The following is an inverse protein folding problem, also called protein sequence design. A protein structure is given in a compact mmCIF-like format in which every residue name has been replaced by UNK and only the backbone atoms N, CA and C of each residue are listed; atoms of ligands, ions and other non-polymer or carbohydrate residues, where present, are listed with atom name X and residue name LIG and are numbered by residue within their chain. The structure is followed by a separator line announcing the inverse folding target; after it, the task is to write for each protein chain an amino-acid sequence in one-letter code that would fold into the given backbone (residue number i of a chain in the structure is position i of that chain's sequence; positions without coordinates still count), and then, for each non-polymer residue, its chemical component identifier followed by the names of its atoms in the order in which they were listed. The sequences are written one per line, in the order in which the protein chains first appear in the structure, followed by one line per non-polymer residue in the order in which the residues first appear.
data_IF_747914508092
#
_entry.id   IF_747914508092
#
_cell.length_a   1.000
_cell.length_b   1.000
_cell.length_c   1.000
_cell.angle_alpha   90.00
_cell.angle_beta   90.00
_cell.angle_gamma   90.00
#
_symmetry.space_group_name_H-M   'P 1'
#
loop_
_entity.id
_entity.type
_entity.pdbx_description
1 polymer ?
#
# COMPACT_ATOMS: atom_id res chain seq x y z
N UNK A 1 -20.73 3.90 17.25
CA UNK A 1 -21.71 3.84 15.62
C UNK A 1 -21.02 2.79 14.67
N UNK A 2 -21.41 1.60 13.86
CA UNK A 2 -20.93 0.63 13.60
C UNK A 2 -20.23 1.23 12.18
N UNK A 3 -19.11 1.08 11.90
CA UNK A 3 -18.50 1.41 10.35
C UNK A 3 -19.89 0.52 9.14
N UNK A 4 -20.44 1.15 8.56
CA UNK A 4 -21.26 0.84 7.79
C UNK A 4 -20.13 -0.14 6.64
N UNK A 5 -20.83 -1.32 5.97
CA UNK A 5 -20.19 -2.32 4.89
C UNK A 5 -19.33 -1.51 4.18
N UNK A 6 -20.11 -0.53 3.23
CA UNK A 6 -20.20 0.17 2.09
C UNK A 6 -18.72 1.31 2.52
N UNK A 7 -18.43 1.71 3.91
CA UNK A 7 -17.25 2.33 4.19
C UNK A 7 -15.84 1.54 4.49
N UNK A 8 -16.39 0.38 5.36
CA UNK A 8 -14.91 -0.55 5.10
C UNK A 8 -14.64 -1.04 4.25
N UNK A 9 -15.45 -1.33 3.12
CA UNK A 9 -15.54 -1.71 1.53
C UNK A 9 -14.61 -0.55 0.87
N UNK A 10 -14.43 0.54 1.07
CA UNK A 10 -14.08 1.63 0.37
C UNK A 10 -12.63 1.53 1.06
N UNK A 11 -12.35 1.66 2.14
CA UNK A 11 -11.36 1.77 3.10
C UNK A 11 -10.26 0.80 2.58
N UNK A 12 -10.77 -0.85 2.22
CA UNK A 12 -9.78 -1.40 2.25
C UNK A 12 -9.64 -1.24 0.68
N UNK A 13 -10.19 -0.66 -0.51
CA UNK A 13 -9.99 -0.33 -1.53
C UNK A 13 -8.80 0.74 -1.56
N UNK A 14 -8.75 2.10 -0.70
CA UNK A 14 -7.92 2.59 -1.17
C UNK A 14 -6.62 2.06 -0.31
N UNK A 15 -6.82 1.71 0.87
CA UNK A 15 -5.58 0.38 1.31
C UNK A 15 -4.81 -0.46 0.22
N UNK A 16 -5.44 -1.29 -0.31
CA UNK A 16 -4.82 -2.10 -1.36
C UNK A 16 -4.22 -1.15 -2.64
N UNK A 17 -4.93 -0.19 -2.79
CA UNK A 17 -4.48 0.85 -3.85
C UNK A 17 -3.50 1.24 -3.65
N UNK A 18 -3.03 1.85 -2.13
CA UNK A 18 -1.59 2.38 -1.47
C UNK A 18 -0.42 1.41 -1.84
N UNK A 19 -0.88 -0.25 -1.35
CA UNK A 19 0.09 -0.66 -1.60
C UNK A 19 0.53 -1.13 -3.19
N UNK A 20 -0.33 -1.18 -4.16
CA UNK A 20 -0.17 -1.42 -5.33
C UNK A 20 0.58 -0.43 -6.27
N UNK A 21 -0.06 1.23 -5.58
CA UNK A 21 0.98 2.11 -6.55
C UNK A 21 2.31 2.01 -5.92
N UNK A 22 2.59 1.76 -4.63
CA UNK A 22 3.97 2.17 -4.39
C UNK A 22 4.79 0.97 -4.77
N UNK A 23 4.28 -0.16 -4.82
CA UNK A 23 5.08 -1.54 -5.80
C UNK A 23 5.13 -0.89 -6.91
N UNK A 24 4.07 -0.84 -7.58
CA UNK A 24 4.18 -0.49 -9.20
C UNK A 24 5.46 1.07 -8.93
N UNK A 25 5.33 1.95 -8.36
CA UNK A 25 6.69 2.94 -8.54
C UNK A 25 8.05 2.45 -7.78
N UNK A 26 8.16 1.30 -6.85
CA UNK A 26 9.61 0.73 -6.74
C UNK A 26 9.42 -0.18 -7.28
N UNK A 27 9.13 -0.37 -8.76
CA UNK A 27 9.62 -1.50 -9.38
C UNK A 27 9.32 -3.07 -8.94
N UNK A 28 8.70 -3.50 -8.37
CA UNK A 28 8.06 -4.42 -7.21
C UNK A 28 7.08 -5.05 -8.22
N UNK A 29 7.11 -6.64 -8.92
CA UNK A 29 5.84 -7.02 -9.69
C UNK A 29 4.79 -7.37 -8.96
N UNK A 30 3.70 -7.26 -9.40
CA UNK A 30 2.33 -7.33 -8.95
C UNK A 30 1.61 -8.80 -9.37
N UNK A 31 1.80 -9.77 -8.38
CA UNK A 31 1.05 -10.87 -9.23
C UNK A 31 -0.55 -10.99 -9.42
N UNK A 32 -1.15 -10.32 -7.72
CA UNK A 32 -2.28 -9.94 -8.04
C UNK A 32 -3.02 -8.74 -6.86
N UNK A 33 -3.93 -8.30 -6.90
CA UNK A 33 -4.81 -7.44 -5.53
C UNK A 33 -6.10 -8.33 -5.54
N UNK A 34 -6.79 -8.36 -4.49
CA UNK A 34 -8.27 -8.56 -3.87
C UNK A 34 -8.70 -7.94 -3.11
N UNK A 35 -9.68 -7.33 -3.09
CA UNK A 35 -10.32 -6.70 -2.03
C UNK A 35 -11.47 -7.44 -1.60
N UNK A 36 -11.62 -8.67 -2.06
CA UNK A 36 -12.39 -9.73 -1.16
C UNK A 36 -12.15 -10.44 0.48
N UNK A 37 -12.64 -9.98 1.14
CA UNK A 37 -12.41 -10.35 2.47
C UNK A 37 -12.65 -12.02 2.75
N UNK A 38 -11.05 -12.39 3.58
CA UNK A 38 -11.05 -14.00 3.42
C UNK A 38 -11.12 -13.87 5.30
N UNK A 39 -10.53 -15.46 5.34
CA UNK A 39 -10.26 -15.56 7.23
C UNK A 39 -9.16 -14.89 7.40
N UNK A 40 -8.47 -15.03 7.13
CA UNK A 40 -7.12 -14.44 7.04
C UNK A 40 -7.13 -12.19 6.89
N UNK A 41 -7.38 -11.55 6.04
CA UNK A 41 -7.36 -10.54 5.63
C UNK A 41 -8.72 -9.87 4.58
N UNK A 42 -8.78 -8.94 4.96
CA UNK A 42 -9.99 -7.79 4.39
C UNK A 42 -9.65 -7.46 2.91
N UNK A 43 -8.86 -7.68 2.57
CA UNK A 43 -8.32 -7.69 0.81
C UNK A 43 -6.32 -7.80 0.97
N UNK A 44 -5.86 -7.79 -0.10
CA UNK A 44 -4.38 -8.28 -0.42
C UNK A 44 -3.58 -7.83 -1.35
N UNK A 45 -2.79 -7.22 -1.50
CA UNK A 45 -1.79 -6.98 -2.56
C UNK A 45 -1.02 -8.44 -3.11
N UNK A 46 -1.17 -8.87 -3.69
CA UNK A 46 0.34 -10.29 -3.69
C UNK A 46 1.69 -9.91 -4.72
N UNK A 47 2.68 -10.26 -4.38
CA UNK A 47 3.71 -9.97 -4.92
C UNK A 47 4.72 -11.53 -5.35
N UNK A 48 5.24 -11.03 -6.52
CA UNK A 48 6.21 -12.08 -6.69
C UNK A 48 7.10 -12.34 -5.63
N UNK A 49 7.40 -13.37 -5.34
CA UNK A 49 9.01 -13.56 -4.13
C UNK A 49 9.85 -12.94 -4.99
N UNK A 50 10.57 -12.54 -3.93
CA UNK A 50 12.27 -11.44 -5.04
C UNK A 50 13.23 -12.91 -5.12
N UNK A 51 13.80 -12.64 -5.65
CA UNK A 51 14.71 -13.91 -6.13
C UNK A 51 15.34 -14.92 -4.51
N UNK A 52 15.96 -16.46 -5.40
CA UNK A 52 17.15 -16.58 -3.79
C UNK A 52 17.79 -15.61 -3.26
N UNK A 53 18.60 -14.41 -3.79
CA UNK A 53 19.58 -13.27 -3.64
C UNK A 53 18.84 -12.42 -2.23
N UNK A 54 17.55 -12.87 -2.38
CA UNK A 54 17.05 -11.74 -1.40
C UNK A 54 17.48 -12.41 0.22
N UNK A 55 18.19 -12.27 0.80
CA UNK A 55 18.57 -12.51 1.88
C UNK A 55 19.33 -11.68 2.83
N UNK A 56 18.04 -10.87 3.81
CA UNK A 56 18.56 -9.47 4.29
C UNK A 56 19.18 -10.36 5.61
N UNK A 57 19.03 -11.27 6.09
CA UNK A 57 19.72 -11.58 7.31
C UNK A 57 21.34 -12.44 6.95
N UNK A 58 21.47 -12.24 5.69
CA UNK A 58 23.37 -12.93 5.38
C UNK A 58 24.00 -11.90 5.09
N UNK A 59 23.64 -10.32 4.50
CA UNK A 59 24.23 -9.54 4.09
C UNK A 59 23.49 -8.67 3.97
N UNK A 60 24.32 -7.13 3.76
CA UNK A 60 24.19 -5.43 3.58
C UNK A 60 24.29 -4.99 1.99
N UNK A 61 24.31 -5.83 1.05
CA UNK A 61 24.59 -5.84 0.10
C UNK A 61 23.16 -4.69 -0.53
N UNK A 62 24.09 -3.86 -1.80
CA UNK A 62 23.33 -2.29 -1.90
C UNK A 62 22.04 -2.48 -2.83
N UNK A 63 21.87 -3.95 -3.33
CA UNK A 63 20.14 -4.55 -4.32
C UNK A 63 19.77 -4.97 -2.93
N UNK A 64 20.47 -5.61 -1.80
CA UNK A 64 19.06 -6.33 -0.62
C UNK A 64 18.42 -5.09 0.30
N UNK A 65 19.53 -4.42 0.80
CA UNK A 65 19.30 -3.07 1.20
C UNK A 65 17.95 -1.76 0.37
N UNK A 66 18.64 -2.04 -1.06
CA UNK A 66 17.33 -1.14 -1.85
C UNK A 66 15.77 -2.38 -1.57
N UNK A 67 16.01 -3.41 -1.34
CA UNK A 67 15.07 -4.19 -1.47
C UNK A 67 14.18 -4.10 -0.49
N UNK A 68 14.75 -4.27 0.73
CA UNK A 68 14.23 -4.08 1.90
C UNK A 68 13.56 -2.59 1.51
N UNK A 69 13.85 -1.62 1.36
CA UNK A 69 13.52 0.11 1.49
C UNK A 69 12.46 0.03 0.86
N UNK A 70 12.26 -0.66 -0.44
CA UNK A 70 11.31 -1.02 -1.77
C UNK A 70 10.08 -1.58 -0.89
N UNK A 71 10.41 -2.67 0.08
CA UNK A 71 8.90 -3.80 0.54
C UNK A 71 8.68 -2.91 1.80
N UNK A 72 9.32 -2.31 2.36
CA UNK A 72 9.20 -1.35 3.48
C UNK A 72 8.15 -0.25 3.14
N UNK A 73 8.42 0.73 2.56
CA UNK A 73 7.62 1.33 1.86
C UNK A 73 6.26 1.00 1.31
N UNK A 74 6.11 -0.30 0.63
CA UNK A 74 4.82 -1.00 0.23
C UNK A 74 4.42 -0.75 1.31
N UNK A 75 4.92 -1.80 2.27
CA UNK A 75 4.20 -2.03 3.75
C UNK A 75 3.28 -0.88 4.67
N UNK A 76 4.15 0.38 4.07
CA UNK A 76 3.39 1.44 5.10
C UNK A 76 2.42 2.30 4.00
N UNK A 77 2.44 1.69 3.53
CA UNK A 77 1.53 2.42 2.33
C UNK A 77 0.01 2.27 2.15
N UNK A 78 -0.09 1.16 2.70
CA UNK A 78 -1.64 0.83 3.05
C UNK A 78 -2.59 1.77 3.78
N UNK A 79 -1.79 1.82 5.00
CA UNK A 79 -1.73 2.83 6.09
C UNK A 79 -2.49 4.20 5.93
N UNK A 80 -1.08 4.55 4.72
CA UNK A 80 -1.03 5.80 4.96
C UNK A 80 -2.14 6.48 3.73
N UNK A 81 -2.21 5.12 2.58
CA UNK A 81 -3.60 6.01 1.57
C UNK A 81 -4.72 5.70 2.84
N UNK A 82 -5.27 4.99 3.25
CA UNK A 82 -5.89 5.05 3.58
C UNK A 82 -6.48 6.36 4.93
N UNK A 83 -5.76 6.57 5.18
CA UNK A 83 -5.40 7.90 6.26
C UNK A 83 -5.67 9.20 5.53
N UNK A 84 -5.00 9.13 3.91
CA UNK A 84 -5.54 10.67 3.31
C UNK A 84 -6.87 10.31 2.71
N UNK A 85 -7.23 9.16 2.63
CA UNK A 85 -9.13 9.04 1.77
C UNK A 85 -9.53 9.34 2.89
N UNK A 86 -9.72 9.14 4.08
CA UNK A 86 -10.37 9.33 5.45
C UNK A 86 -9.86 10.59 6.03
N UNK A 87 -8.69 11.21 5.28
CA UNK A 87 -8.63 12.64 6.02
C UNK A 87 -9.75 13.71 5.13
N UNK A 88 -9.83 13.13 3.24
CA UNK A 88 -10.43 14.13 2.92
C UNK A 88 -11.95 13.65 2.72
N UNK A 89 -12.80 13.20 3.41
CA UNK A 89 -14.17 12.97 3.81
C UNK A 89 -14.88 13.73 4.90
N UNK A 90 -15.96 14.71 4.23
CA UNK A 90 -16.05 15.29 5.12
C UNK A 90 -17.05 15.10 6.33
N UNK A 91 -17.46 13.59 6.56
CA UNK A 91 -17.83 13.11 7.44
C UNK A 91 -17.03 11.86 7.92
N UNK A 92 -16.47 12.17 9.23
CA UNK A 92 -15.52 10.36 9.48
C UNK A 92 -16.14 10.02 11.03
N UNK A 93 -15.76 8.29 10.93
CA UNK A 93 -16.56 7.63 12.15
C UNK A 93 -15.52 8.61 13.28
N UNK A 94 -16.00 8.54 14.36
CA UNK A 94 -15.60 8.51 15.62
C UNK A 94 -14.31 8.21 15.62
N UNK A 95 -13.82 6.71 15.69
CA UNK A 95 -12.99 5.86 15.98
C UNK A 95 -12.31 5.21 14.71
N UNK A 96 -12.21 6.38 13.47
CA UNK A 96 -11.86 5.87 12.14
C UNK A 96 -10.31 6.13 12.12
N UNK A 97 -8.97 6.65 13.31
CA UNK A 97 -8.19 6.11 13.61
C UNK A 97 -7.35 5.02 14.04
N UNK A 98 -8.66 4.63 14.73
CA UNK A 98 -8.24 3.58 15.48
C UNK A 98 -9.05 2.18 14.29
N UNK A 99 -9.97 2.28 13.92
CA UNK A 99 -9.97 1.33 12.87
C UNK A 99 -8.83 1.28 11.85
N UNK A 100 -8.17 2.22 11.21
CA UNK A 100 -7.10 2.30 10.29
C UNK A 100 -5.87 1.35 11.16
N UNK A 101 -5.93 1.82 12.54
CA UNK A 101 -4.04 1.32 13.10
C UNK A 101 -4.32 -0.45 13.19
N UNK A 102 -5.79 -0.94 13.26
CA UNK A 102 -6.40 -2.45 13.81
C UNK A 102 -6.00 -3.13 11.82
N UNK A 103 -6.14 -2.44 10.92
CA UNK A 103 -6.39 -2.66 9.68
C UNK A 103 -4.94 -3.02 9.66
N UNK A 104 -4.04 -1.89 9.82
CA UNK A 104 -2.51 -2.30 9.39
C UNK A 104 -1.70 -2.86 10.39
N UNK A 105 -2.57 -3.68 11.57
CA UNK A 105 -1.48 -4.53 12.20
C UNK A 105 -0.53 -5.56 11.21
N UNK A 106 -1.24 -6.35 10.56
CA UNK A 106 0.39 -7.12 9.92
C UNK A 106 1.13 -6.81 9.50
N UNK A 107 0.64 -5.43 8.20
CA UNK A 107 1.81 -4.75 7.31
C UNK A 107 2.79 -4.59 8.28
N UNK A 108 2.43 -3.61 9.80
CA UNK A 108 3.64 -3.24 10.38
C UNK A 108 4.27 -3.89 11.36
N UNK A 109 4.20 -4.86 11.46
CA UNK A 109 4.94 -6.23 12.33
C UNK A 109 5.48 -6.47 10.94
N UNK A 110 5.67 -6.89 9.71
CA UNK A 110 5.91 -7.18 8.52
C UNK A 110 7.36 -6.22 8.44
N UNK A 111 7.21 -4.61 8.50
CA UNK A 111 7.63 -3.57 7.98
C UNK A 111 8.50 -3.42 9.13
N UNK A 112 8.20 -3.64 10.62
CA UNK A 112 9.35 -3.56 11.66
C UNK A 112 10.07 -4.49 11.36
N UNK A 113 9.93 -5.67 11.31
CA UNK A 113 10.71 -6.99 10.79
C UNK A 113 12.18 -6.67 10.01
N UNK A 114 11.46 -6.06 8.77
CA UNK A 114 12.47 -5.97 7.91
C UNK A 114 12.98 -4.78 8.01
N UNK A 115 12.85 -3.61 8.40
CA UNK A 115 13.03 -2.63 9.27
C UNK A 115 15.06 -3.07 10.00
N UNK A 116 14.28 -4.26 10.84
CA UNK A 116 15.48 -4.41 12.10
C UNK A 116 16.43 -4.29 11.09
N UNK A 117 16.60 -5.56 9.88
CA UNK A 117 17.57 -5.72 9.15
C UNK A 117 18.41 -4.66 8.35
N UNK A 118 17.71 -3.32 8.52
CA UNK A 118 18.32 -2.37 7.26
C UNK A 118 19.14 -1.53 8.46
N UNK A 119 18.18 -1.20 9.62
CA UNK A 119 18.95 -0.42 10.78
C UNK A 119 18.51 -0.78 12.29
N UNK A 120 19.50 -0.41 13.11
CA UNK A 120 19.37 -0.45 14.25
C UNK A 120 18.49 0.59 14.98
N UNK A 121 18.32 1.86 14.12
CA UNK A 121 17.71 2.84 14.64
C UNK A 121 16.22 3.10 13.75
N UNK A 122 15.13 1.82 13.96
CA UNK A 122 14.61 1.05 13.39
C UNK A 122 12.88 2.49 13.60
N UNK A 123 12.97 3.02 14.41
CA UNK A 123 11.88 4.25 14.85
C UNK A 123 11.98 5.01 13.80
N UNK A 124 12.68 5.87 13.79
CA UNK A 124 13.89 6.90 12.73
C UNK A 124 13.36 6.69 11.40
N UNK A 125 14.01 5.93 11.36
CA UNK A 125 13.67 4.75 9.79
C UNK A 125 12.54 4.80 9.39
N UNK A 126 11.38 3.96 10.30
CA UNK A 126 10.29 4.02 9.85
C UNK A 126 9.46 5.60 10.13
N UNK A 127 10.00 6.29 10.62
CA UNK A 127 9.26 8.14 10.91
C UNK A 127 9.96 8.52 9.64
N UNK A 128 11.23 8.59 8.83
CA UNK A 128 11.32 9.19 7.80
C UNK A 128 10.60 8.37 6.68
N UNK A 129 10.57 6.66 6.13
CA UNK A 129 9.81 6.63 5.15
C UNK A 129 7.94 6.73 5.17
N UNK A 130 7.65 6.85 6.43
CA UNK A 130 6.21 7.46 6.65
C UNK A 130 6.41 8.87 5.74
N UNK A 131 6.96 9.64 6.08
CA UNK A 131 6.65 11.01 5.04
C UNK A 131 6.90 10.60 3.59
N UNK A 132 8.10 10.03 3.23
CA UNK A 132 8.65 9.17 2.14
C UNK A 132 7.22 9.15 1.13
N UNK A 133 6.58 8.05 1.64
CA UNK A 133 5.58 7.21 1.64
C UNK A 133 4.71 8.16 1.12
N UNK A 134 4.14 8.95 2.11
CA UNK A 134 2.92 9.60 2.26
C UNK A 134 3.32 11.24 1.00
N UNK A 135 4.56 11.53 0.98
CA UNK A 135 4.43 12.43 -0.21
C UNK A 135 4.61 11.52 -1.58
N UNK A 136 5.08 10.27 -1.78
CA UNK A 136 4.94 9.34 -2.79
C UNK A 136 3.39 9.38 -3.36
N UNK A 137 2.50 8.92 -2.48
CA UNK A 137 1.03 8.94 -2.46
C UNK A 137 0.30 10.06 -3.01
N UNK A 138 0.42 11.51 -2.46
CA UNK A 138 -0.22 12.56 -2.71
C UNK A 138 0.31 12.84 -4.07
N UNK A 139 1.49 12.78 -4.69
CA UNK A 139 1.91 12.89 -5.70
C UNK A 139 1.26 12.06 -6.62
N UNK A 140 1.25 10.68 -6.53
CA UNK A 140 -0.11 9.73 -7.36
C UNK A 140 -1.39 9.72 -6.84
N UNK A 141 -2.05 10.45 -6.24
CA UNK A 141 -3.16 10.26 -5.65
C UNK A 141 -4.40 10.14 -6.73
N UNK A 142 -4.57 10.30 -7.85
CA UNK A 142 -4.96 10.28 -8.83
C UNK A 142 -5.17 8.46 -9.58
N UNK A 143 -3.59 8.15 -9.38
CA UNK A 143 -3.12 6.57 -9.22
C UNK A 143 -4.02 5.85 -8.32
N UNK A 144 -4.23 6.15 -7.36
CA UNK A 144 -4.28 5.53 -5.91
C UNK A 144 -5.98 5.75 -6.14
N UNK A 145 -6.86 6.89 -6.32
CA UNK A 145 -7.98 6.71 -6.45
C UNK A 145 -8.56 5.93 -7.62
N UNK A 146 -7.87 6.11 -8.76
CA UNK A 146 -8.41 5.30 -9.99
C UNK A 146 -8.43 3.99 -10.02
N UNK A 147 -7.10 3.32 -9.46
CA UNK A 147 -7.43 1.81 -8.84
C UNK A 147 -8.39 1.46 -7.44
N UNK A 148 -8.22 2.04 -6.87
CA UNK A 148 -9.74 2.13 -5.87
C UNK A 148 -11.41 1.96 -6.34
N UNK A 149 -11.36 3.11 -7.56
CA UNK A 149 -12.78 2.62 -8.42
C UNK A 149 -12.81 1.59 -8.76
N UNK A 150 -11.80 0.92 -9.71
CA UNK A 150 -11.77 -0.06 -10.56
C UNK A 150 -11.73 -1.06 -9.66
N UNK A 151 -11.11 -1.11 -8.76
CA UNK A 151 -11.52 -2.18 -7.60
C UNK A 151 -12.67 -2.68 -7.08
N UNK A 152 -13.72 -1.14 -7.07
CA UNK A 152 -14.82 -1.03 -7.18
C UNK A 152 -15.52 -2.28 -7.88
N UNK A 153 -15.47 -2.07 -9.04
CA UNK A 153 -16.08 -3.00 -10.55
C UNK A 153 -15.48 -4.10 -10.74
N UNK A 154 -14.16 -4.29 -10.07
CA UNK A 154 -13.99 -5.65 -10.62
C UNK A 154 -12.94 -6.00 -9.15
N UNK A 155 -13.38 -6.38 -8.27
CA UNK A 155 -12.99 -6.52 -6.70
C UNK A 155 -11.54 -7.65 -6.39
N UNK A 156 -11.14 -7.88 -7.65
CA UNK A 156 -10.33 -9.31 -7.82
C UNK A 156 -9.39 -9.03 -9.48
N UNK A 157 -8.39 -8.60 -9.26
CA UNK A 157 -7.30 -8.33 -10.51
C UNK A 157 -6.57 -9.14 -10.58
N UNK A 158 -5.99 -9.85 -11.22
CA UNK A 158 -4.37 -10.08 -11.98
C UNK A 158 -3.67 -8.97 -11.58
N UNK A 159 -1.92 -8.79 -11.49
CA UNK A 159 -0.58 -7.99 -11.61
C UNK A 159 -1.22 -7.26 -13.14
N UNK A 160 -1.30 -7.83 -14.37
CA UNK A 160 -1.30 -6.64 -15.40
C UNK A 160 -2.94 -6.09 -15.69
N UNK A 161 -3.79 -6.48 -14.77
CA UNK A 161 -4.84 -5.73 -14.97
C UNK A 161 -4.70 -4.72 -14.22
N UNK A 162 -4.06 -4.79 -12.95
CA UNK A 162 -3.57 -3.76 -11.94
C UNK A 162 -2.75 -2.86 -12.87
N UNK A 163 -2.10 -3.48 -12.77
CA UNK A 163 -0.99 -2.37 -13.87
C UNK A 163 -1.23 -1.52 -14.89
N UNK A 164 -2.54 -1.75 -15.85
CA UNK A 164 -2.82 -1.19 -16.87
C UNK A 164 -4.21 -0.32 -15.82
N UNK A 165 -4.71 -0.78 -15.00
CA UNK A 165 -6.08 -0.05 -14.16
C UNK A 165 -4.61 1.59 -13.87
N UNK A 166 -3.30 1.23 -13.12
CA UNK A 166 -2.56 2.23 -12.85
C UNK A 166 -2.16 3.06 -14.16
N UNK A 167 -1.79 2.96 -14.89
CA UNK A 167 -1.22 3.19 -16.38
C UNK A 167 -2.68 4.35 -16.85
N UNK A 168 -4.10 3.77 -17.49
CA UNK A 168 -4.63 4.26 -17.83
C UNK A 168 -4.79 5.63 -16.66
N UNK A 169 -4.82 5.53 -15.43
CA UNK A 169 -4.94 6.67 -14.00
C UNK A 169 -4.05 7.77 -14.51
N UNK A 170 -2.72 7.21 -14.98
CA UNK A 170 -1.93 8.54 -15.12
C UNK A 170 -1.96 8.79 -16.57
N UNK A 171 -2.66 8.45 -17.00
CA UNK A 171 -2.97 8.89 -18.52
C UNK A 171 -3.77 10.35 -18.65
N UNK A 172 -4.82 10.13 -18.01
CA UNK A 172 -5.99 11.06 -17.75
C UNK A 172 -5.30 12.03 -16.90
N UNK A 173 -3.97 12.24 -16.19
CA UNK A 173 -3.58 13.16 -15.75
C UNK A 173 -3.03 14.79 -16.72
N UNK A 174 -2.36 13.99 -17.93
CA UNK A 174 -1.68 14.55 -18.87
C UNK A 174 -2.57 15.13 -19.69
N UNK A 175 -3.82 14.68 -20.19
CA UNK A 175 -5.05 15.30 -20.66
C UNK A 175 -5.86 17.11 -20.24
N UNK A 176 -5.51 17.15 -19.08
CA UNK A 176 -6.18 18.36 -18.46
C UNK A 176 -4.80 19.61 -18.00
N UNK A 177 -3.78 19.36 -18.85
CA UNK A 177 -2.75 20.55 -18.31
C UNK A 177 -2.51 21.34 -19.97
#
# INVERSE_FOLDING_TARGET
MVVSTAQAWAATRFHESGHAVVAFWCDVPIKGITVVADDAALGRVTHYPPGKWFRPDLGRAPRVLAQIDAHVRIGLAGKIAETINAESLPIKSRNWRANIRHGAEHDMSNVVDLASYRTSAVTEYLAWMEVEVKAMLEARWRQVTGLAIALGDQPVMTGDEARSALVAASRLSRATT
#
